data_IF_944313754315
#
_entry.id   IF_944313754315
#
_cell.length_a   1.000
_cell.length_b   1.000
_cell.length_c   1.000
_cell.angle_alpha   90.00
_cell.angle_beta   90.00
_cell.angle_gamma   90.00
#
_symmetry.space_group_name_H-M   'P 1'
#
loop_
_entity.id
_entity.type
_entity.pdbx_description
1 polymer ?
#
# COMPACT_ATOMS: atom_id res chain seq x y z
N UNK A 1 -13.17 -9.53 7.43
CA UNK A 1 -13.90 -8.59 6.86
C UNK A 1 -14.24 -8.23 6.02
N UNK A 2 -13.03 -7.79 5.16
CA UNK A 2 -12.27 -6.49 4.19
C UNK A 2 -13.44 -7.50 3.03
N UNK A 3 -12.58 -8.79 3.11
CA UNK A 3 -13.13 -9.28 1.54
C UNK A 3 -14.78 -9.84 1.71
N UNK A 4 -15.32 -10.00 2.82
CA UNK A 4 -16.76 -11.10 2.97
C UNK A 4 -18.21 -10.18 3.94
N UNK A 5 -17.65 -8.93 4.01
CA UNK A 5 -18.41 -8.25 5.28
C UNK A 5 -18.50 -9.25 6.53
N UNK A 6 -19.65 -10.14 6.54
CA UNK A 6 -20.46 -10.59 7.60
C UNK A 6 -19.91 -12.09 7.50
N UNK A 7 -19.06 -12.55 8.91
CA UNK A 7 -18.29 -13.82 8.57
C UNK A 7 -18.42 -14.51 9.64
N UNK A 8 -18.44 -15.82 9.86
CA UNK A 8 -18.52 -16.22 11.66
C UNK A 8 -17.18 -15.94 12.31
N UNK A 9 -17.90 -15.46 13.73
CA UNK A 9 -16.54 -14.55 14.74
C UNK A 9 -16.32 -16.51 15.44
N UNK A 10 -15.44 -16.95 15.18
CA UNK A 10 -14.76 -18.23 16.09
C UNK A 10 -13.87 -18.05 17.12
N UNK A 11 -14.25 -17.89 18.54
CA UNK A 11 -13.36 -17.91 19.46
C UNK A 11 -13.23 -19.05 20.16
N UNK A 12 -13.45 -20.29 19.50
CA UNK A 12 -12.71 -21.50 20.54
C UNK A 12 -12.86 -22.38 19.37
N UNK A 13 -12.54 -23.96 19.75
CA UNK A 13 -12.25 -24.90 18.77
C UNK A 13 -13.70 -25.49 18.45
N UNK A 14 -13.78 -25.73 17.50
CA UNK A 14 -14.90 -26.42 16.90
C UNK A 14 -14.91 -27.69 16.48
N UNK A 15 -15.96 -28.51 16.65
CA UNK A 15 -15.96 -29.22 16.22
C UNK A 15 -16.69 -29.16 14.14
N UNK A 16 -16.48 -30.18 13.53
CA UNK A 16 -16.71 -30.04 11.90
C UNK A 16 -18.37 -29.54 11.72
N UNK A 17 -19.27 -30.30 12.73
CA UNK A 17 -20.33 -29.64 12.89
C UNK A 17 -20.69 -28.27 13.09
N UNK A 18 -20.27 -28.30 14.47
CA UNK A 18 -20.52 -26.94 15.02
C UNK A 18 -19.95 -25.61 14.02
N UNK A 19 -18.98 -26.21 13.32
CA UNK A 19 -18.06 -24.96 11.97
C UNK A 19 -18.84 -24.90 11.10
N UNK A 20 -20.19 -25.95 10.71
CA UNK A 20 -20.69 -26.06 9.67
C UNK A 20 -22.01 -25.31 9.70
N UNK A 21 -22.58 -24.81 11.25
CA UNK A 21 -23.59 -24.28 11.89
C UNK A 21 -23.29 -23.19 12.36
N UNK A 22 -22.32 -22.29 11.98
CA UNK A 22 -21.96 -21.14 12.82
C UNK A 22 -22.38 -19.80 11.91
N UNK A 23 -23.01 -18.92 12.63
CA UNK A 23 -23.69 -18.15 12.37
C UNK A 23 -22.84 -17.01 12.29
N UNK A 24 -23.12 -16.18 10.89
CA UNK A 24 -22.26 -15.11 10.61
C UNK A 24 -22.55 -13.67 11.54
N UNK A 25 -21.35 -13.19 11.97
CA UNK A 25 -21.64 -11.96 12.98
C UNK A 25 -21.25 -10.74 12.01
N UNK A 26 -21.80 -9.82 12.14
CA UNK A 26 -21.92 -8.52 11.11
C UNK A 26 -20.48 -7.93 11.26
N UNK A 27 -19.95 -7.12 10.54
CA UNK A 27 -18.62 -6.16 10.05
C UNK A 27 -17.97 -5.69 11.07
N UNK A 28 -19.13 -4.83 12.00
CA UNK A 28 -19.14 -4.26 12.90
C UNK A 28 -18.80 -4.59 14.07
N UNK A 29 -19.66 -6.10 14.55
CA UNK A 29 -19.40 -6.43 15.85
C UNK A 29 -17.84 -7.38 15.90
N UNK A 30 -17.13 -7.67 14.58
CA UNK A 30 -16.04 -8.52 14.22
C UNK A 30 -15.16 -7.07 14.19
N UNK A 31 -14.94 -6.02 13.69
CA UNK A 31 -14.38 -4.75 13.99
C UNK A 31 -14.18 -4.31 15.30
N UNK A 32 -15.23 -4.32 16.38
CA UNK A 32 -14.63 -4.12 17.80
C UNK A 32 -14.53 -5.06 18.07
N UNK A 33 -14.62 -6.41 17.98
CA UNK A 33 -13.66 -7.67 18.88
C UNK A 33 -12.14 -7.59 18.41
N UNK A 34 -12.08 -7.09 17.42
CA UNK A 34 -10.99 -6.93 16.84
C UNK A 34 -9.80 -6.10 17.80
N UNK A 35 -10.74 -4.63 17.78
CA UNK A 35 -10.29 -3.34 18.46
C UNK A 35 -9.99 -3.28 20.21
N UNK A 36 -11.23 -4.77 20.75
CA UNK A 36 -10.99 -4.82 21.66
C UNK A 36 -10.04 -5.96 22.08
N UNK A 37 -9.91 -7.12 21.44
CA UNK A 37 -8.68 -7.91 22.00
C UNK A 37 -7.17 -7.42 21.45
N UNK A 38 -7.02 -6.70 20.74
CA UNK A 38 -5.42 -5.81 20.75
C UNK A 38 -5.90 -4.88 21.55
N UNK A 39 -6.66 -3.89 21.80
CA UNK A 39 -6.17 -3.18 23.26
C UNK A 39 -5.62 -4.29 24.95
N UNK A 40 -6.67 -5.28 24.71
CA UNK A 40 -6.30 -6.19 25.98
C UNK A 40 -4.77 -6.74 25.73
N UNK A 41 -4.51 -7.40 24.41
CA UNK A 41 -2.97 -7.80 24.16
C UNK A 41 -1.99 -7.10 24.33
N UNK A 42 -2.19 -5.27 23.96
CA UNK A 42 -1.31 -4.30 24.18
C UNK A 42 -0.84 -4.13 26.00
N UNK A 43 -1.90 -4.28 26.60
CA UNK A 43 -2.48 -3.85 27.80
C UNK A 43 -1.53 -5.12 28.36
N UNK A 44 -0.26 -5.39 28.32
CA UNK A 44 0.42 -6.33 29.62
C UNK A 44 0.82 -7.65 29.08
N UNK A 45 0.03 -7.75 27.90
CA UNK A 45 0.30 -9.56 27.42
C UNK A 45 0.90 -9.76 26.66
N UNK A 46 1.41 -8.73 26.02
CA UNK A 46 2.43 -9.32 24.15
C UNK A 46 3.56 -8.39 24.87
N UNK A 47 5.15 -8.60 24.35
CA UNK A 47 6.32 -8.13 24.67
C UNK A 47 6.17 -6.56 23.78
N UNK A 48 6.98 -5.46 24.00
CA UNK A 48 7.80 -4.61 23.03
C UNK A 48 8.40 -5.49 21.95
N UNK A 49 9.57 -6.43 22.22
CA UNK A 49 10.07 -7.21 21.60
C UNK A 49 10.27 -8.53 22.14
N UNK A 50 10.77 -9.55 21.43
CA UNK A 50 11.64 -11.03 21.26
C UNK A 50 12.95 -11.03 21.75
N UNK A 51 13.63 -10.00 21.69
CA UNK A 51 15.34 -9.76 21.80
C UNK A 51 15.91 -10.34 23.04
N UNK A 52 15.70 -10.63 24.15
CA UNK A 52 15.35 -10.78 25.18
C UNK A 52 15.51 -12.11 26.07
N UNK A 53 14.13 -12.86 24.93
CA UNK A 53 13.33 -14.09 24.84
C UNK A 53 14.51 -15.34 24.94
N UNK A 54 14.20 -16.59 25.23
CA UNK A 54 15.04 -17.66 24.50
C UNK A 54 14.79 -17.55 23.29
N UNK A 55 15.42 -17.99 22.21
CA UNK A 55 15.21 -18.04 20.96
C UNK A 55 14.82 -16.30 19.80
N UNK A 56 15.19 -15.24 20.97
CA UNK A 56 14.79 -14.20 20.55
C UNK A 56 15.15 -13.90 19.01
N UNK A 57 16.43 -14.11 18.49
CA UNK A 57 16.48 -13.93 16.73
C UNK A 57 15.76 -14.39 16.15
N UNK A 58 15.33 -16.10 16.37
CA UNK A 58 14.39 -16.34 15.31
C UNK A 58 12.89 -16.47 16.44
N UNK A 59 12.72 -15.68 16.86
CA UNK A 59 11.02 -14.78 17.20
C UNK A 59 11.00 -13.71 16.54
N UNK A 60 11.52 -13.16 15.71
CA UNK A 60 11.24 -12.21 14.22
C UNK A 60 10.21 -12.58 13.99
N UNK A 61 9.20 -11.19 14.43
CA UNK A 61 7.98 -11.29 13.41
C UNK A 61 6.62 -11.76 13.95
N UNK A 62 6.99 -12.40 15.92
CA UNK A 62 5.98 -13.02 16.39
C UNK A 62 5.14 -11.80 16.78
N UNK A 63 4.06 -11.86 17.18
CA UNK A 63 2.90 -10.55 17.33
C UNK A 63 3.74 -10.22 18.82
N UNK A 64 3.66 -8.52 18.43
CA UNK A 64 4.50 -7.63 19.37
C UNK A 64 3.14 -6.89 20.17
N UNK A 65 3.65 -5.96 21.10
CA UNK A 65 2.65 -5.18 21.67
C UNK A 65 2.55 -3.97 20.51
N UNK A 66 3.59 -3.39 19.61
CA UNK A 66 3.55 -2.68 18.60
C UNK A 66 2.56 -3.27 17.42
N UNK A 67 2.60 -4.66 17.07
CA UNK A 67 1.62 -5.22 16.19
C UNK A 67 0.38 -5.19 16.63
N UNK A 68 -0.01 -5.34 18.13
CA UNK A 68 -1.63 -5.32 18.30
C UNK A 68 -2.28 -3.85 18.41
N UNK A 69 -1.01 -2.95 18.36
CA UNK A 69 -1.46 -1.36 18.35
C UNK A 69 -1.90 -1.01 16.72
N UNK A 70 -0.98 -1.50 16.08
CA UNK A 70 -0.96 -1.23 14.47
C UNK A 70 -2.26 -1.69 14.31
N UNK A 71 -2.87 -2.56 14.70
CA UNK A 71 -3.89 -3.76 14.34
C UNK A 71 -5.30 -3.47 15.00
N UNK A 72 -4.68 -2.43 16.17
CA UNK A 72 -5.95 -1.89 16.41
C UNK A 72 -6.22 0.00 16.02
N UNK A 73 -5.25 0.54 15.32
CA UNK A 73 -5.24 1.48 14.77
C UNK A 73 -5.95 1.32 12.85
N UNK A 74 -5.71 0.19 12.25
CA UNK A 74 -6.37 -0.08 10.94
C UNK A 74 -8.01 -0.79 11.07
N UNK A 75 -7.76 -1.44 12.08
CA UNK A 75 -9.35 -1.92 12.55
C UNK A 75 -10.52 -0.29 13.01
N UNK A 76 -9.67 0.66 13.66
CA UNK A 76 -10.55 1.52 14.06
C UNK A 76 -11.12 2.30 12.91
N UNK A 77 -9.69 2.57 12.19
CA UNK A 77 -9.80 3.41 11.25
C UNK A 77 -10.88 2.68 10.02
N UNK A 78 -10.91 1.72 9.56
CA UNK A 78 -11.77 0.35 8.58
C UNK A 78 -13.29 1.25 9.41
N UNK A 79 -13.50 1.10 10.84
CA UNK A 79 -14.76 0.76 11.54
C UNK A 79 -15.56 2.77 11.26
N UNK A 80 -14.56 3.66 11.45
CA UNK A 80 -14.86 4.95 10.91
C UNK A 80 -15.36 5.02 9.45
N UNK A 81 -14.80 4.25 8.80
CA UNK A 81 -15.37 4.88 7.50
C UNK A 81 -16.19 4.69 6.86
N UNK A 82 -16.21 5.37 5.46
CA UNK A 82 -17.88 5.22 4.97
C UNK A 82 -18.39 3.82 4.69
N UNK A 83 -17.57 3.16 4.17
CA UNK A 83 -18.21 1.71 3.91
C UNK A 83 -18.84 0.45 5.45
N UNK A 84 -17.82 1.02 6.39
CA UNK A 84 -18.78 0.44 7.47
C UNK A 84 -19.33 1.03 8.59
N UNK A 85 -19.65 2.52 8.69
CA UNK A 85 -19.85 3.55 9.01
C UNK A 85 -20.88 4.61 8.13
N UNK A 86 -21.87 4.89 8.35
CA UNK A 86 -22.57 7.05 8.26
C UNK A 86 -21.52 7.35 9.49
N UNK A 87 -20.65 8.39 8.41
CA UNK A 87 -20.03 9.78 9.00
C UNK A 87 -20.66 9.78 10.87
N UNK A 88 -19.51 9.07 11.73
CA UNK A 88 -19.78 8.67 13.12
C UNK A 88 -18.26 9.90 13.42
N UNK A 89 -18.10 11.20 13.84
CA UNK A 89 -17.17 11.65 14.14
C UNK A 89 -16.68 11.18 15.71
N UNK A 90 -17.36 10.27 16.84
CA UNK A 90 -16.98 9.62 17.64
C UNK A 90 -16.21 8.35 16.98
N UNK A 91 -16.93 7.67 15.88
CA UNK A 91 -15.62 6.43 15.43
C UNK A 91 -14.46 6.89 15.09
N UNK A 92 -14.27 8.31 14.33
CA UNK A 92 -13.61 9.25 13.78
C UNK A 92 -12.32 9.53 14.84
N UNK A 93 -12.63 9.69 16.27
CA UNK A 93 -12.10 10.39 17.69
C UNK A 93 -11.27 8.97 18.09
N UNK A 94 -12.28 7.91 17.90
CA UNK A 94 -11.85 6.25 18.56
C UNK A 94 -10.37 5.97 17.83
N UNK A 95 -10.51 6.61 16.09
CA UNK A 95 -9.72 5.98 15.54
C UNK A 95 -8.41 6.87 15.24
N UNK A 96 -8.44 7.77 15.69
CA UNK A 96 -7.16 9.19 15.88
C UNK A 96 -6.87 8.32 17.12
N UNK A 97 -7.53 8.27 18.07
CA UNK A 97 -6.88 7.55 19.64
C UNK A 97 -6.07 6.51 19.12
N UNK A 98 -7.19 5.39 18.57
CA UNK A 98 -5.99 4.15 18.39
C UNK A 98 -4.41 4.12 17.95
N UNK A 99 -4.39 5.42 16.65
CA UNK A 99 -3.57 5.37 15.90
C UNK A 99 -2.45 6.52 16.70
N UNK A 100 -2.56 7.33 17.74
CA UNK A 100 -1.77 8.38 18.84
C UNK A 100 -1.40 7.28 19.80
N UNK A 101 -2.18 5.86 20.34
CA UNK A 101 -1.81 4.96 21.03
C UNK A 101 -0.55 4.45 20.86
N UNK A 102 -0.08 4.16 19.34
CA UNK A 102 1.14 3.72 18.92
C UNK A 102 2.42 4.72 18.34
N UNK A 103 1.52 6.35 18.37
CA UNK A 103 2.35 7.29 18.19
C UNK A 103 3.28 7.76 19.60
N UNK A 104 2.22 7.57 20.26
CA UNK A 104 2.97 8.47 21.64
C UNK A 104 3.75 7.36 22.02
N UNK A 105 4.11 6.28 22.06
CA UNK A 105 4.69 5.35 22.73
C UNK A 105 6.19 4.75 21.68
N UNK A 106 5.86 5.32 20.25
CA UNK A 106 6.72 4.62 19.22
C UNK A 106 8.45 4.88 19.78
N UNK A 107 9.00 5.49 20.55
CA UNK A 107 10.16 5.38 21.12
C UNK A 107 10.45 3.81 22.07
N UNK A 108 9.66 4.30 22.75
CA UNK A 108 9.35 2.75 23.60
C UNK A 108 9.73 1.99 23.21
N UNK A 109 8.55 1.19 22.02
CA UNK A 109 8.58 0.02 21.11
C UNK A 109 9.60 -0.14 20.19
N UNK A 110 10.03 1.42 19.96
CA UNK A 110 11.49 1.43 18.87
C UNK A 110 11.13 1.44 17.66
N UNK A 111 10.27 2.29 16.96
CA UNK A 111 9.57 2.43 15.98
C UNK A 111 9.99 3.88 15.24
N UNK A 112 10.63 4.47 14.06
CA UNK A 112 10.61 5.61 13.40
C UNK A 112 10.44 5.14 12.07
N UNK A 113 10.39 6.51 11.64
CA UNK A 113 10.49 6.03 10.25
C UNK A 113 11.59 5.96 9.65
N UNK A 114 11.95 5.08 8.30
CA UNK A 114 13.17 4.61 7.96
C UNK A 114 13.77 6.48 7.78
N UNK A 115 14.62 6.82 7.79
CA UNK A 115 15.49 7.69 6.77
C UNK A 115 15.39 7.95 5.49
N UNK A 116 15.39 6.26 4.76
CA UNK A 116 15.44 5.75 3.65
C UNK A 116 14.50 5.15 3.06
N UNK A 117 13.42 5.49 2.21
CA UNK A 117 12.58 4.76 1.58
C UNK A 117 12.49 3.84 0.94
N UNK A 118 13.55 4.07 0.09
CA UNK A 118 14.15 2.54 -0.51
C UNK A 118 14.78 1.37 0.40
N UNK A 119 15.38 1.63 1.14
CA UNK A 119 15.10 0.55 2.25
C UNK A 119 14.29 -0.23 2.65
N UNK A 120 13.19 0.32 2.70
CA UNK A 120 11.76 -0.41 3.10
C UNK A 120 11.67 -2.08 2.11
N UNK A 121 12.47 -2.08 1.04
CA UNK A 121 11.90 -2.70 -0.11
C UNK A 121 13.09 -3.80 -0.28
N UNK A 122 14.75 -3.81 0.48
CA UNK A 122 15.48 -4.61 0.13
C UNK A 122 15.48 -5.60 1.23
N UNK A 123 16.23 -6.87 0.99
CA UNK A 123 16.15 -8.24 1.37
C UNK A 123 15.89 -7.90 3.33
N UNK A 124 16.94 -7.16 3.71
CA UNK A 124 17.09 -6.76 5.10
C UNK A 124 16.11 -6.00 5.88
N UNK A 125 15.33 -5.40 4.75
CA UNK A 125 13.99 -4.24 5.22
C UNK A 125 13.33 -4.62 6.85
N UNK A 126 13.07 -5.99 7.10
CA UNK A 126 12.49 -6.08 8.21
C UNK A 126 13.72 -5.99 9.80
N UNK A 127 15.23 -5.56 9.16
CA UNK A 127 15.64 -4.93 10.47
C UNK A 127 14.89 -3.26 10.49
N UNK A 128 14.51 -2.63 9.84
CA UNK A 128 14.54 -1.48 9.83
C UNK A 128 13.41 -1.04 10.46
N UNK A 129 13.26 -0.03 11.82
CA UNK A 129 12.29 0.55 13.07
C UNK A 129 11.15 0.88 12.33
N UNK A 130 10.83 1.28 10.84
CA UNK A 130 9.87 1.79 10.56
C UNK A 130 8.93 0.33 10.41
N UNK A 131 9.81 -1.07 10.15
CA UNK A 131 8.72 -1.72 9.91
C UNK A 131 7.92 -2.66 11.15
N UNK A 132 6.59 -2.23 11.67
CA UNK A 132 6.25 -3.56 12.89
C UNK A 132 5.77 -4.40 12.53
N UNK A 133 5.29 -5.18 11.69
CA UNK A 133 5.27 -6.54 11.30
C UNK A 133 5.72 -6.61 9.64
N UNK A 134 6.21 -8.08 9.41
CA UNK A 134 6.61 -8.48 7.92
C UNK A 134 6.62 -9.95 8.06
N UNK A 135 6.02 -10.43 6.77
CA UNK A 135 5.64 -11.51 6.34
C UNK A 135 7.17 -11.78 5.67
N UNK A 136 8.10 -12.74 5.74
CA UNK A 136 9.42 -13.25 5.25
C UNK A 136 8.71 -14.35 4.01
N UNK A 137 9.62 -14.54 3.19
CA UNK A 137 9.71 -15.64 2.47
C UNK A 137 11.01 -16.76 2.36
N UNK A 138 11.11 -17.69 2.13
CA UNK A 138 12.57 -18.73 1.47
C UNK A 138 13.19 -17.53 0.64
N UNK A 139 14.53 -17.30 0.28
CA UNK A 139 15.40 -16.90 -0.71
C UNK A 139 14.78 -17.69 -2.01
N UNK A 140 14.90 -16.70 -3.07
CA UNK A 140 13.69 -17.25 -4.21
C UNK A 140 14.82 -16.21 -5.14
N UNK A 141 14.78 -16.47 -6.55
CA UNK A 141 14.56 -15.68 -8.03
C UNK A 141 13.69 -15.90 -8.86
N UNK A 142 12.03 -16.21 -7.97
CA UNK A 142 10.80 -16.43 -9.19
C UNK A 142 10.40 -14.75 -9.08
N UNK A 143 10.65 -13.96 -7.80
CA UNK A 143 9.94 -12.79 -8.00
C UNK A 143 10.73 -11.64 -8.59
N UNK A 144 12.02 -11.95 -8.99
CA UNK A 144 12.61 -11.30 -9.96
C UNK A 144 12.56 -11.69 -11.63
N UNK A 145 12.38 -12.80 -11.34
CA UNK A 145 12.24 -13.76 -13.29
C UNK A 145 10.83 -12.87 -13.25
N UNK A 146 9.71 -12.83 -12.59
CA UNK A 146 8.39 -12.43 -12.62
C UNK A 146 8.18 -10.88 -13.45
N UNK A 147 9.06 -9.79 -12.60
CA UNK A 147 8.87 -8.78 -13.00
C UNK A 147 9.98 -8.20 -13.41
N UNK A 148 11.01 -9.06 -13.55
CA UNK A 148 12.45 -8.22 -14.63
C UNK A 148 11.45 -7.90 -16.09
N UNK A 149 11.93 -6.77 -16.67
CA UNK A 149 11.43 -5.97 -17.83
C UNK A 149 11.76 -7.18 -19.11
N UNK A 150 10.71 -7.43 -19.81
CA UNK A 150 11.19 -8.47 -21.31
C UNK A 150 12.06 -7.90 -22.09
N UNK A 151 13.20 -8.86 -22.44
CA UNK A 151 14.51 -8.11 -22.92
C UNK A 151 15.59 -8.31 -21.84
N UNK A 152 15.10 -8.39 -20.67
CA UNK A 152 16.13 -8.48 -20.12
C UNK A 152 15.85 -10.74 -19.18
N UNK A 153 17.01 -10.60 -19.48
CA UNK A 153 17.61 -12.65 -19.51
C UNK A 153 16.35 -13.09 -18.22
N UNK A 154 15.33 -14.09 -18.66
CA UNK A 154 14.64 -14.54 -17.50
C UNK A 154 13.17 -13.80 -17.28
N UNK A 155 13.50 -12.48 -17.92
CA UNK A 155 12.16 -11.57 -17.14
C UNK A 155 11.07 -11.81 -17.66
N UNK A 156 9.48 -11.48 -17.20
CA UNK A 156 8.56 -12.70 -18.27
C UNK A 156 7.02 -10.92 -17.77
N UNK A 157 7.55 -9.91 -16.94
CA UNK A 157 6.51 -8.81 -16.62
C UNK A 157 5.16 -9.57 -16.08
N UNK A 158 4.90 -9.89 -14.77
CA UNK A 158 3.61 -10.19 -14.46
C UNK A 158 2.70 -8.80 -13.75
N UNK A 159 3.86 -8.12 -13.42
CA UNK A 159 2.76 -6.58 -12.93
C UNK A 159 3.33 -5.71 -13.94
N UNK A 160 2.65 -4.89 -14.24
CA UNK A 160 2.18 -3.37 -15.07
C UNK A 160 1.71 -2.52 -14.20
N UNK A 161 2.78 -1.48 -13.89
CA UNK A 161 2.25 -0.67 -13.09
C UNK A 161 1.27 0.42 -14.03
N UNK A 162 0.09 0.98 -13.38
CA UNK A 162 -0.78 1.98 -14.71
C UNK A 162 -0.09 3.47 -14.24
N UNK A 163 -0.95 3.98 -15.54
CA UNK A 163 -0.48 5.40 -15.67
C UNK A 163 -1.35 6.88 -14.52
N UNK A 164 -2.64 6.18 -13.86
CA UNK A 164 -2.82 6.80 -13.13
C UNK A 164 -2.26 6.75 -12.03
N UNK A 165 -1.21 5.79 -11.56
CA UNK A 165 -0.53 5.80 -10.63
C UNK A 165 0.90 6.60 -10.61
N UNK A 166 1.41 6.14 -11.81
CA UNK A 166 2.31 7.96 -12.16
C UNK A 166 1.85 8.77 -12.12
N UNK A 167 1.04 8.85 -12.83
CA UNK A 167 0.04 10.33 -12.51
C UNK A 167 0.30 10.80 -11.07
N UNK A 168 -0.12 9.85 -10.23
CA UNK A 168 -0.55 10.45 -8.51
C UNK A 168 0.84 10.79 -7.65
N UNK A 169 2.24 10.88 -8.56
CA UNK A 169 3.43 11.25 -7.84
C UNK A 169 3.77 12.53 -8.21
N UNK A 170 3.49 13.44 -7.57
CA UNK A 170 3.46 14.89 -7.73
C UNK A 170 5.15 15.47 -8.13
N UNK A 171 4.91 16.86 -8.67
CA UNK A 171 6.06 17.19 -8.86
C UNK A 171 6.97 17.70 -7.78
N UNK A 172 8.36 17.77 -7.75
CA UNK A 172 9.31 18.09 -6.08
C UNK A 172 8.92 19.33 -5.65
N UNK A 173 8.06 19.82 -6.48
CA UNK A 173 7.43 21.82 -5.46
C UNK A 173 6.08 21.29 -5.10
N UNK A 174 5.77 20.18 -5.16
CA UNK A 174 4.40 19.82 -4.57
C UNK A 174 3.12 19.53 -5.65
N UNK A 175 3.64 20.59 -6.85
CA UNK A 175 2.19 20.38 -7.27
C UNK A 175 1.84 19.40 -8.45
N UNK A 176 0.78 19.11 -8.75
CA UNK A 176 0.51 17.87 -9.30
C UNK A 176 1.03 17.94 -10.73
N UNK A 177 1.01 16.49 -11.27
CA UNK A 177 1.82 16.45 -12.38
C UNK A 177 0.33 16.51 -13.35
N UNK A 178 0.64 17.18 -14.44
CA UNK A 178 -0.36 17.35 -15.48
C UNK A 178 -0.24 16.80 -16.95
N UNK A 179 -0.83 15.65 -17.65
CA UNK A 179 -0.90 15.03 -18.89
C UNK A 179 -1.46 16.66 -19.79
N UNK A 180 -1.95 17.44 -19.55
CA UNK A 180 -2.48 18.38 -20.53
C UNK A 180 -1.61 19.77 -20.66
N UNK A 181 -0.50 19.62 -19.79
CA UNK A 181 0.53 20.50 -19.33
C UNK A 181 1.90 19.78 -20.50
N UNK A 182 2.22 20.60 -21.41
CA UNK A 182 2.94 20.21 -22.48
C UNK A 182 4.63 20.21 -22.13
N UNK A 183 4.36 21.13 -21.22
CA UNK A 183 5.99 21.29 -20.61
C UNK A 183 6.53 19.94 -19.93
N UNK A 184 5.70 19.85 -18.82
CA UNK A 184 5.61 18.70 -17.91
C UNK A 184 5.80 17.22 -18.67
N UNK A 185 5.22 17.04 -20.30
CA UNK A 185 4.80 16.00 -21.25
C UNK A 185 5.98 15.61 -22.10
N UNK A 186 7.31 16.92 -22.33
CA UNK A 186 8.10 16.48 -22.91
C UNK A 186 9.41 15.87 -22.23
N UNK A 187 9.56 15.74 -20.69
CA UNK A 187 9.72 14.32 -19.67
C UNK A 187 8.84 14.23 -18.60
N UNK A 188 7.98 13.40 -18.80
CA UNK A 188 6.96 13.23 -18.31
C UNK A 188 7.60 12.79 -16.31
N UNK A 189 8.80 12.20 -16.34
CA UNK A 189 9.45 11.75 -15.36
C UNK A 189 10.77 12.60 -14.56
N UNK A 190 10.96 13.83 -15.14
CA UNK A 190 11.74 15.50 -15.15
C UNK A 190 10.90 15.48 -13.81
N UNK A 191 11.64 15.62 -12.70
CA UNK A 191 11.32 16.84 -11.36
C UNK A 191 9.79 16.05 -10.47
N UNK A 192 10.27 14.74 -10.48
CA UNK A 192 8.61 14.19 -9.94
C UNK A 192 9.24 13.44 -8.62
N UNK A 193 8.40 13.22 -7.73
CA UNK A 193 8.57 12.81 -6.24
C UNK A 193 9.38 11.75 -6.65
N UNK A 194 10.92 11.73 -5.83
CA UNK A 194 11.48 10.44 -5.82
C UNK A 194 11.16 9.14 -5.78
N UNK A 195 10.45 9.08 -5.17
CA UNK A 195 9.69 7.76 -4.81
C UNK A 195 8.84 6.96 -6.13
N UNK A 196 8.44 7.63 -7.38
CA UNK A 196 8.76 7.34 -8.63
C UNK A 196 9.50 6.38 -9.49
N UNK A 197 10.53 7.12 -8.81
CA UNK A 197 11.77 6.18 -9.95
C UNK A 197 12.37 5.20 -8.46
N UNK A 198 11.80 5.26 -7.56
CA UNK A 198 11.50 4.06 -6.53
C UNK A 198 10.87 2.61 -6.81
N UNK A 199 9.57 3.16 -7.15
CA UNK A 199 8.25 2.24 -7.31
C UNK A 199 8.16 1.85 -8.66
N UNK A 200 9.11 2.58 -9.76
CA UNK A 200 8.30 2.11 -11.28
C UNK A 200 9.76 2.21 -11.85
N UNK A 201 9.59 1.19 -12.98
CA UNK A 201 10.44 1.64 -14.03
C UNK A 201 9.94 2.21 -15.01
N UNK A 202 10.31 3.07 -15.96
CA UNK A 202 9.43 3.93 -17.47
C UNK A 202 10.61 3.71 -18.30
N UNK A 203 10.53 4.52 -19.59
CA UNK A 203 11.11 4.71 -20.59
C UNK A 203 12.38 5.53 -20.33
N UNK A 204 14.08 4.91 -20.86
CA UNK A 204 15.23 5.43 -20.31
C UNK A 204 15.42 5.34 -19.11
N UNK A 205 15.10 4.46 -18.20
CA UNK A 205 15.39 4.18 -16.73
C UNK A 205 16.81 3.73 -17.14
N UNK A 206 17.64 3.45 -16.49
CA UNK A 206 18.69 2.08 -16.22
C UNK A 206 18.30 1.35 -15.06
N UNK A 207 17.78 0.14 -15.87
CA UNK A 207 17.07 -1.21 -15.10
C UNK A 207 17.12 -2.74 -15.85
N UNK A 208 17.66 -3.44 -14.84
CA UNK A 208 18.01 -3.82 -13.56
C UNK A 208 18.95 -3.00 -13.17
N UNK A 209 20.10 -3.13 -14.52
CA UNK A 209 21.28 -2.75 -14.46
C UNK A 209 21.91 -1.42 -14.75
N UNK A 210 22.36 -1.12 -15.80
CA UNK A 210 23.10 0.36 -16.18
C UNK A 210 22.43 0.55 -17.31
N UNK A 211 21.86 -0.70 -18.07
CA UNK A 211 21.18 -0.24 -19.60
C UNK A 211 19.59 0.16 -19.74
N UNK A 212 19.42 1.24 -20.61
CA UNK A 212 18.31 1.31 -20.35
C UNK A 212 16.76 1.13 -20.97
N UNK A 213 15.81 0.93 -20.17
CA UNK A 213 14.44 0.06 -20.65
C UNK A 213 14.37 0.89 -21.86
N UNK A 214 13.60 0.31 -23.11
CA UNK A 214 13.23 0.74 -24.30
C UNK A 214 11.71 0.48 -24.37
N UNK A 215 10.94 1.05 -23.48
CA UNK A 215 9.23 0.70 -23.81
C UNK A 215 8.35 1.02 -25.07
N UNK A 216 9.21 1.95 -26.22
CA UNK A 216 8.31 2.24 -27.17
C UNK A 216 8.20 1.45 -28.17
N UNK A 217 7.07 1.53 -28.91
CA UNK A 217 6.76 0.61 -29.97
C UNK A 217 8.05 0.02 -30.94
N UNK A 218 8.25 -1.08 -30.99
CA UNK A 218 9.97 -1.98 -31.60
C UNK A 218 10.81 -1.60 -30.63
N UNK A 219 10.85 -1.06 -29.25
CA UNK A 219 11.77 -0.54 -28.25
C UNK A 219 12.28 -1.91 -27.65
N UNK A 220 13.20 -2.55 -27.43
CA UNK A 220 13.68 -3.84 -26.91
C UNK A 220 13.02 -4.40 -25.58
N UNK A 221 12.40 -3.65 -24.93
CA UNK A 221 11.50 -3.97 -24.23
C UNK A 221 9.90 -3.71 -24.33
N UNK A 222 9.72 -3.39 -25.19
CA UNK A 222 8.20 -2.43 -25.44
C UNK A 222 7.29 -3.35 -26.68
N UNK A 223 6.04 -2.94 -26.52
CA UNK A 223 5.39 -3.85 -27.47
C UNK A 223 6.12 -3.73 -29.36
N UNK A 224 6.13 -4.64 -30.26
CA UNK A 224 5.47 -6.18 -29.94
C UNK A 224 6.00 -7.03 -29.50
N UNK A 225 6.66 -6.87 -28.39
CA UNK A 225 7.60 -8.35 -27.93
C UNK A 225 6.36 -8.50 -27.38
N UNK A 226 5.94 -10.31 -27.12
CA UNK A 226 5.19 -11.41 -26.55
C UNK A 226 5.66 -10.90 -25.12
N UNK A 227 4.67 -10.94 -24.15
CA UNK A 227 4.32 -10.39 -22.94
C UNK A 227 5.60 -9.21 -22.14
N UNK A 228 5.81 -8.04 -23.28
CA UNK A 228 6.20 -6.84 -23.38
C UNK A 228 4.87 -6.00 -21.93
N UNK A 229 5.49 -4.78 -21.46
CA UNK A 229 4.72 -3.99 -20.26
C UNK A 229 3.15 -3.72 -21.50
N UNK A 230 1.97 -4.20 -21.13
CA UNK A 230 0.69 -3.42 -21.74
C UNK A 230 0.67 -2.04 -20.85
N UNK A 231 1.23 -1.56 -20.42
CA UNK A 231 0.70 0.16 -19.48
C UNK A 231 1.43 0.83 -20.06
N UNK A 232 2.94 0.42 -20.75
CA UNK A 232 4.17 1.45 -20.40
C UNK A 232 5.36 1.25 -19.24
N UNK A 233 5.17 0.35 -18.61
CA UNK A 233 5.79 0.69 -17.20
C UNK A 233 6.19 -0.59 -16.30
N UNK A 234 7.15 -0.80 -16.11
CA UNK A 234 7.25 -2.09 -15.34
C UNK A 234 7.52 -1.91 -13.56
N UNK A 235 7.32 -2.83 -13.15
CA UNK A 235 7.66 -2.93 -11.47
C UNK A 235 9.44 -2.71 -10.82
N UNK A 236 9.53 -1.94 -10.42
CA UNK A 236 10.82 -1.48 -9.33
C UNK A 236 10.69 -2.00 -8.31
N UNK A 237 9.90 -1.61 -6.94
CA UNK A 237 9.57 -1.67 -5.73
C UNK A 237 9.72 -3.62 -5.19
N UNK A 238 10.56 -3.81 -4.58
CA UNK A 238 10.86 -5.14 -4.02
C UNK A 238 11.86 -5.79 -5.37
N UNK A 239 11.71 -5.44 -5.94
CA UNK A 239 12.43 -6.18 -7.44
C UNK A 239 13.68 -6.02 -6.90
N UNK A 240 14.48 -6.88 -6.84
CA UNK A 240 15.94 -6.93 -6.15
C UNK A 240 16.62 -6.85 -7.54
N UNK A 241 17.96 -5.75 -8.08
CA UNK A 241 17.95 -5.66 -8.74
C UNK A 241 19.93 -6.36 -9.02
N UNK A 242 20.18 -6.85 -7.57
CA UNK A 242 21.46 -7.53 -7.30
C UNK A 242 21.20 -9.18 -7.80
N UNK A 243 20.17 -9.37 -8.04
CA UNK A 243 19.69 -11.03 -8.96
C UNK A 243 20.05 -10.46 -10.61
N UNK A 244 20.62 -11.31 -10.66
CA UNK A 244 21.29 -11.89 -12.42
C UNK A 244 20.89 -13.07 -12.52
N UNK A 245 20.48 -13.33 -14.25
CA UNK A 245 20.23 -14.52 -15.09
C UNK A 245 21.31 -14.22 -16.26
N UNK A 246 22.16 -13.40 -16.02
CA UNK A 246 22.78 -13.49 -17.21
C UNK A 246 24.15 -14.92 -17.06
N UNK A 247 24.26 -15.18 -18.56
CA UNK A 247 24.98 -16.29 -18.72
C UNK A 247 26.52 -15.54 -18.25
N UNK A 248 27.30 -16.66 -17.42
CA UNK A 248 28.16 -16.60 -16.66
C UNK A 248 28.11 -15.72 -15.70
N UNK A 249 26.95 -15.32 -15.12
CA UNK A 249 26.94 -14.79 -13.73
C UNK A 249 26.73 -15.70 -12.68
N UNK A 250 26.51 -15.69 -11.56
CA UNK A 250 26.12 -16.31 -10.42
C UNK A 250 24.82 -15.98 -10.50
N UNK A 251 24.06 -16.47 -10.34
CA UNK A 251 22.61 -16.75 -10.32
C UNK A 251 22.61 -16.68 -8.33
N UNK A 252 22.11 -15.55 -7.57
CA UNK A 252 21.53 -15.39 -6.10
C UNK A 252 20.51 -15.56 -5.93
N UNK A 253 19.64 -15.98 -5.48
CA UNK A 253 18.56 -16.31 -4.69
C UNK A 253 18.46 -14.57 -3.63
N UNK A 254 17.01 -14.10 -3.19
CA UNK A 254 16.75 -12.99 -2.59
C UNK A 254 16.12 -13.49 -1.45
N UNK A 255 16.03 -12.84 -0.13
CA UNK A 255 14.56 -12.83 0.66
C UNK A 255 13.80 -12.12 0.35
N UNK A 256 12.55 -11.91 0.48
CA UNK A 256 11.94 -11.27 0.54
C UNK A 256 10.78 -11.27 1.88
N UNK A 257 10.36 -9.68 2.55
CA UNK A 257 9.82 -9.41 3.50
C UNK A 257 8.79 -8.52 3.10
N UNK A 258 7.72 -9.28 3.00
CA UNK A 258 6.62 -8.60 2.71
C UNK A 258 5.69 -7.55 3.81
N UNK A 259 5.84 -6.40 3.77
CA UNK A 259 5.18 -5.22 5.11
C UNK A 259 3.66 -5.64 5.17
N UNK A 260 3.64 -6.17 6.46
CA UNK A 260 2.26 -5.88 6.74
C UNK A 260 1.75 -4.79 7.69
N UNK A 261 2.61 -4.14 8.36
CA UNK A 261 2.01 -2.75 9.19
C UNK A 261 3.78 -2.30 9.21
N UNK A 262 3.32 -0.84 8.97
CA UNK A 262 4.83 -0.18 9.12
C UNK A 262 4.66 1.40 9.45
N UNK A 263 5.32 2.24 10.08
CA UNK A 263 5.23 3.29 10.81
C UNK A 263 4.41 4.16 9.84
N UNK A 264 4.86 4.67 8.81
CA UNK A 264 4.51 5.73 8.08
C UNK A 264 2.49 5.47 7.69
N UNK A 265 2.41 3.64 7.93
CA UNK A 265 0.80 3.76 7.98
C UNK A 265 -0.15 4.39 9.43
N UNK A 266 0.81 4.30 10.19
CA UNK A 266 -0.05 4.74 11.61
C UNK A 266 -0.42 6.04 11.71
N UNK A 267 0.69 7.19 10.98
CA UNK A 267 0.94 8.55 11.22
C UNK A 267 -0.28 8.98 9.97
N UNK A 268 -0.72 8.16 8.84
CA UNK A 268 -1.25 8.36 7.75
C UNK A 268 -2.48 8.24 8.07
N UNK A 269 -3.11 6.87 9.27
CA UNK A 269 -3.96 6.67 9.67
C UNK A 269 -4.75 7.43 10.83
N UNK A 270 -3.46 8.05 11.47
CA UNK A 270 -3.84 8.92 12.26
C UNK A 270 -4.29 10.89 11.97
N UNK A 271 -3.45 10.65 10.83
CA UNK A 271 -3.43 12.31 10.02
C UNK A 271 -5.21 12.08 9.30
N UNK A 272 -5.80 11.09 9.15
CA UNK A 272 -7.07 11.16 8.15
C UNK A 272 -8.17 10.81 9.48
N UNK A 273 -7.78 10.09 10.48
CA UNK A 273 -9.06 10.42 11.67
C UNK A 273 -8.73 11.83 12.39
N UNK A 274 -7.97 12.62 12.12
CA UNK A 274 -8.18 13.58 13.13
C UNK A 274 -9.03 14.30 12.28
N UNK A 275 -8.21 14.28 10.78
CA UNK A 275 -9.08 15.70 9.80
C UNK A 275 -10.73 15.29 9.81
N UNK A 276 -10.95 14.10 9.80
CA UNK A 276 -12.24 13.78 9.87
C UNK A 276 -12.98 13.71 11.38
N UNK A 277 -12.61 13.87 12.28
CA UNK A 277 -12.82 13.59 13.22
C UNK A 277 -13.30 15.13 14.09
N UNK A 278 -12.02 16.17 13.58
CA UNK A 278 -12.32 17.54 14.09
C UNK A 278 -11.93 18.86 13.15
N UNK A 279 -12.09 18.25 11.67
CA UNK A 279 -11.85 19.50 10.49
C UNK A 279 -10.92 19.94 10.31
N UNK A 280 -9.92 20.10 10.88
CA UNK A 280 -9.18 21.27 10.68
C UNK A 280 -7.72 20.33 10.96
N UNK A 281 -6.96 20.25 9.94
CA UNK A 281 -5.55 19.41 10.07
C UNK A 281 -4.70 19.81 11.35
N UNK A 282 -4.52 21.48 11.46
CA UNK A 282 -3.52 21.43 12.21
C UNK A 282 -4.41 21.29 13.75
N UNK A 283 -5.56 20.89 14.28
CA UNK A 283 -5.69 20.76 15.24
C UNK A 283 -5.07 19.64 16.00
N UNK A 284 -4.67 19.43 16.99
CA UNK A 284 -3.84 19.37 18.39
C UNK A 284 -4.79 18.65 19.41
N UNK A 285 -5.56 19.91 19.69
CA UNK A 285 -6.02 19.44 21.28
C UNK A 285 -5.29 18.87 22.29
N UNK A 286 -5.52 17.33 22.84
CA UNK A 286 -4.78 16.77 23.22
C UNK A 286 -4.05 16.02 23.11
N UNK A 287 -3.88 15.63 21.62
CA UNK A 287 -2.62 15.49 21.00
C UNK A 287 -1.36 15.98 21.09
N UNK A 288 -0.12 15.67 20.97
CA UNK A 288 1.18 16.56 20.61
C UNK A 288 1.67 16.38 18.80
N UNK A 289 0.82 16.12 18.48
CA UNK A 289 0.72 16.05 16.69
C UNK A 289 -0.72 16.22 15.95
N UNK A 290 0.12 17.38 15.07
CA UNK A 290 -1.29 17.44 14.07
C UNK A 290 -1.25 16.54 13.14
N UNK A 291 -2.58 16.62 12.08
CA UNK A 291 -2.41 15.63 11.51
C UNK A 291 -1.47 16.45 10.03
N UNK A 292 -1.57 17.22 9.96
CA UNK A 292 -0.37 17.47 8.59
C UNK A 292 1.01 17.89 9.31
N UNK A 293 1.22 17.52 10.64
CA UNK A 293 2.93 17.15 11.14
C UNK A 293 2.99 15.66 10.63
N UNK A 294 1.94 14.76 11.10
CA UNK A 294 2.02 13.44 10.72
C UNK A 294 2.18 12.89 9.40
N UNK A 295 1.33 13.52 8.25
CA UNK A 295 1.74 13.98 6.97
C UNK A 295 3.13 14.05 6.58
N UNK A 296 3.85 15.68 6.98
CA UNK A 296 4.73 16.09 7.00
C UNK A 296 6.11 14.75 7.23
N UNK A 297 5.84 14.53 8.62
CA UNK A 297 6.67 13.37 8.25
C UNK A 297 7.40 12.48 7.52
N UNK A 298 5.77 11.99 6.93
CA UNK A 298 6.42 10.86 6.08
C UNK A 298 6.90 11.62 4.89
N UNK A 299 6.53 12.72 4.23
CA UNK A 299 7.30 13.37 3.45
C UNK A 299 8.46 14.08 3.20
N UNK A 300 8.51 14.33 4.30
CA UNK A 300 10.31 14.78 4.56
C UNK A 300 11.36 14.08 4.46
N UNK A 301 11.36 12.65 4.66
CA UNK A 301 11.59 11.39 4.44
C UNK A 301 12.94 11.87 3.71
N UNK A 302 14.23 11.38 4.48
CA UNK A 302 15.50 11.83 3.92
C UNK A 302 16.12 11.53 2.18
N UNK A 303 15.07 10.66 1.96
CA UNK A 303 15.89 10.38 0.51
C UNK A 303 14.43 10.63 -0.25
N UNK A 304 12.93 11.30 -0.09
CA UNK A 304 12.05 11.63 -0.26
C UNK A 304 11.69 13.67 -0.53
N UNK A 305 12.03 13.80 -0.09
CA UNK A 305 11.76 15.27 0.38
C UNK A 305 10.98 16.03 -0.35
N UNK A 306 9.78 15.59 -0.11
CA UNK A 306 8.57 16.33 -0.77
C UNK A 306 8.03 17.38 -0.11
N UNK A 307 7.96 18.59 -0.49
CA UNK A 307 7.48 20.06 0.15
C UNK A 307 6.29 19.60 1.12
N UNK A 308 6.16 20.26 2.37
CA UNK A 308 4.96 20.48 3.37
C UNK A 308 3.59 20.98 2.52
N UNK A 309 3.01 20.70 3.57
CA UNK A 309 1.61 20.50 3.23
C UNK A 309 1.10 22.00 3.26
N UNK A 310 0.68 22.70 2.34
CA UNK A 310 0.69 23.99 2.71
C UNK A 310 -0.33 24.49 3.85
N UNK A 311 -0.45 25.36 5.31
CA UNK A 311 -0.63 25.84 6.09
C UNK A 311 -2.44 25.89 5.50
N UNK A 312 -2.82 26.57 4.79
CA UNK A 312 -4.26 27.28 4.23
C UNK A 312 -5.30 26.36 3.71
N UNK A 313 -4.58 24.62 4.00
CA UNK A 313 -5.43 24.21 3.25
C UNK A 313 -6.43 23.77 3.76
N UNK A 314 -8.05 23.82 3.17
CA UNK A 314 -9.20 23.12 4.01
C UNK A 314 -9.45 21.37 3.83
N UNK A 315 -10.45 21.30 4.82
CA UNK A 315 -10.45 19.67 5.44
C UNK A 315 -10.35 18.78 3.38
N UNK A 316 -11.29 19.54 2.88
CA UNK A 316 -11.36 18.62 1.70
C UNK A 316 -10.42 18.70 0.36
N UNK A 317 -9.54 19.62 1.12
CA UNK A 317 -8.44 19.68 -0.09
C UNK A 317 -7.35 18.27 0.68
N UNK A 318 -7.47 18.97 1.90
CA UNK A 318 -6.46 17.86 3.19
C UNK A 318 -6.23 16.49 2.78
N UNK A 319 -7.62 16.30 2.47
CA UNK A 319 -8.34 14.74 2.69
C UNK A 319 -8.23 14.02 1.09
N UNK A 320 -8.04 14.57 0.03
CA UNK A 320 -8.02 14.30 -1.16
C UNK A 320 -6.38 14.25 -1.49
N UNK A 321 -5.47 15.24 -0.99
CA UNK A 321 -4.01 14.96 -0.89
C UNK A 321 -3.00 13.69 0.16
N UNK A 322 -4.17 13.52 1.27
CA UNK A 322 -4.01 12.55 1.96
C UNK A 322 -4.26 11.26 0.92
N UNK A 323 -5.40 10.98 0.77
CA UNK A 323 -5.63 9.88 -0.66
C UNK A 323 -4.55 9.46 -1.10
N UNK A 324 -4.22 10.59 -2.13
CA UNK A 324 -2.70 10.45 -2.74
C UNK A 324 -1.74 10.23 -2.42
N UNK A 325 -1.58 10.82 -1.21
CA UNK A 325 -0.10 10.35 -0.34
C UNK A 325 -0.09 8.97 0.22
N UNK A 326 -1.31 8.34 0.69
CA UNK A 326 -1.30 6.75 0.69
C UNK A 326 -1.11 6.45 -0.51
N UNK A 327 -1.39 6.60 -1.45
CA UNK A 327 -1.37 5.88 -3.11
C UNK A 327 0.25 5.74 -3.36
N UNK A 328 0.40 6.94 -3.24
CA UNK A 328 2.08 7.01 -3.43
C UNK A 328 2.76 6.14 -2.56
N UNK A 329 3.21 6.20 -1.12
CA UNK A 329 3.57 5.91 0.07
C UNK A 329 3.58 4.21 0.18
N UNK A 330 2.13 3.82 -0.54
CA UNK A 330 2.00 2.19 -0.14
C UNK A 330 1.52 2.02 -1.48
N UNK A 331 2.11 1.68 -2.66
CA UNK A 331 1.90 1.65 -3.97
C UNK A 331 2.91 0.24 -3.80
N UNK A 332 1.76 -0.71 -4.15
CA UNK A 332 2.11 -2.18 -4.33
C UNK A 332 2.42 -2.98 -2.65
N UNK A 333 2.09 -2.16 -1.77
CA UNK A 333 1.87 -2.69 -0.31
C UNK A 333 0.05 -3.62 -0.06
N UNK A 334 -0.39 -3.41 -0.90
CA UNK A 334 -1.83 -4.63 -1.10
C UNK A 334 -2.87 -3.17 0.02
N UNK A 335 -2.40 -2.12 0.02
CA UNK A 335 -3.67 -1.19 0.76
C UNK A 335 -4.29 -0.44 -0.55
N UNK A 336 -4.23 -0.24 -1.43
CA UNK A 336 -4.64 0.51 -2.64
C UNK A 336 -6.19 0.64 -2.55
N UNK A 337 -6.70 -0.48 -3.10
CA UNK A 337 -7.70 -1.50 -3.42
C UNK A 337 -8.82 -1.56 -1.66
N UNK A 338 -7.80 -1.41 -1.26
CA UNK A 338 -9.01 -0.99 0.52
C UNK A 338 -9.09 -0.65 0.95
N UNK A 339 -8.40 0.82 0.99
CA UNK A 339 -8.40 2.02 0.63
C UNK A 339 -9.67 2.82 0.28
N UNK A 340 -9.57 2.49 -1.30
CA UNK A 340 -10.76 3.02 -2.14
C UNK A 340 -12.04 2.09 -1.75
N UNK A 341 -12.20 0.80 -1.38
CA UNK A 341 -13.09 0.23 -1.00
C UNK A 341 -13.66 0.40 0.10
N UNK A 342 -12.94 1.27 1.68
CA UNK A 342 -13.52 2.16 2.43
C UNK A 342 -13.90 3.38 2.48
N UNK A 343 -13.64 4.03 1.66
CA UNK A 343 -13.57 5.05 0.85
C UNK A 343 -14.91 5.31 0.77
N UNK A 344 -15.69 3.98 0.02
CA UNK A 344 -16.97 3.81 -1.24
C UNK A 344 -15.95 4.90 -2.24
N UNK A 345 -15.42 4.85 -3.21
CA UNK A 345 -14.52 4.75 -4.42
C UNK A 345 -13.67 3.97 -4.96
N UNK A 346 -14.60 3.13 -4.97
CA UNK A 346 -13.80 1.84 -6.10
C UNK A 346 -13.66 2.15 -7.17
N UNK A 347 -15.32 3.19 -7.82
CA UNK A 347 -14.55 4.20 -9.13
C UNK A 347 -14.31 4.46 -9.53
N UNK A 348 -12.76 4.87 -9.16
CA UNK A 348 -11.59 5.27 -9.73
C UNK A 348 -10.48 4.05 -10.18
N UNK A 349 -11.52 2.97 -10.05
CA UNK A 349 -10.41 1.97 -10.80
C UNK A 349 -11.19 1.17 -12.15
N UNK A 350 -12.47 2.18 -12.67
CA UNK A 350 -12.98 1.75 -13.80
C UNK A 350 -12.23 2.25 -14.85
N UNK A 351 -11.44 3.07 -14.76
CA UNK A 351 -10.84 3.73 -16.27
C UNK A 351 -9.06 3.38 -15.72
N UNK A 352 -8.68 1.97 -16.41
CA UNK A 352 -7.16 2.14 -16.22
C UNK A 352 -6.44 2.18 -17.95
N UNK A 353 -5.39 3.21 -17.28
CA UNK A 353 -4.76 4.01 -17.79
C UNK A 353 -3.54 3.35 -18.66
N UNK A 354 -2.67 3.85 -19.51
CA UNK A 354 -1.50 3.09 -20.27
C UNK A 354 -0.77 4.89 -20.49
N UNK A 355 0.57 4.65 -20.75
CA UNK A 355 1.33 5.95 -21.43
C UNK A 355 1.29 4.59 -23.10
N UNK A 356 1.33 5.71 -23.91
CA UNK A 356 1.90 5.40 -25.00
C UNK A 356 3.23 5.94 -25.40
N UNK A 357 4.00 5.62 -25.82
CA UNK A 357 5.66 5.88 -26.22
C UNK A 357 6.24 5.51 -27.55
N UNK A 358 6.19 6.63 -27.97
CA UNK A 358 6.55 6.81 -29.65
C UNK A 358 7.88 7.39 -29.70
N UNK A 359 9.13 6.58 -30.15
CA UNK A 359 10.24 7.23 -31.02
C UNK A 359 9.81 7.68 -32.41
N UNK A 360 10.10 8.84 -32.27
CA UNK A 360 10.55 9.40 -33.69
C UNK A 360 11.14 9.64 -35.22
N UNK A 361 11.30 9.81 -36.02
CA UNK A 361 12.29 9.66 -36.61
C UNK A 361 13.46 10.45 -36.32
N UNK A 362 13.42 11.51 -36.09
CA UNK A 362 14.55 12.58 -35.71
C UNK A 362 15.00 11.83 -34.11
N UNK A 363 14.34 10.64 -33.32
CA UNK A 363 15.15 9.93 -32.41
C UNK A 363 14.65 10.61 -31.15
N UNK A 364 13.33 11.58 -30.77
CA UNK A 364 12.66 12.20 -30.15
C UNK A 364 11.61 11.39 -29.82
N UNK A 365 11.51 11.68 -28.31
CA UNK A 365 10.59 10.29 -27.89
C UNK A 365 9.16 11.31 -27.72
N UNK A 366 7.94 10.58 -27.96
CA UNK A 366 6.80 11.61 -27.47
C UNK A 366 6.32 10.51 -26.35
N UNK A 367 5.44 10.86 -25.47
CA UNK A 367 4.39 10.02 -24.47
C UNK A 367 3.22 10.91 -24.87
N UNK A 368 2.46 9.71 -24.37
CA UNK A 368 0.79 9.87 -24.53
C UNK A 368 0.12 8.91 -23.66
N UNK A 369 -1.04 9.65 -22.42
CA UNK A 369 -1.57 9.16 -21.71
C UNK A 369 -2.82 8.65 -22.20
N UNK A 370 -2.86 7.21 -22.65
CA UNK A 370 -4.23 6.84 -23.60
C UNK A 370 -5.27 5.48 -22.20
N UNK A 371 -6.20 5.70 -22.63
CA UNK A 371 -7.04 4.58 -22.16
C UNK A 371 -6.50 3.03 -22.76
N UNK A 372 -6.50 2.52 -21.44
CA UNK A 372 -5.81 0.60 -21.47
C UNK A 372 -7.28 -0.02 -21.27
N UNK A 373 -7.81 -0.03 -20.52
CA UNK A 373 -9.38 -1.04 -19.90
C UNK A 373 -10.09 0.11 -19.16
N UNK A 374 -11.58 -0.74 -19.80
CA UNK A 374 -12.51 0.07 -18.43
C UNK A 374 -13.09 -1.14 -17.92
N UNK A 375 -13.66 -0.97 -16.63
CA UNK A 375 -14.20 -1.74 -16.14
C UNK A 375 -15.57 -1.34 -15.21
N UNK A 376 -16.42 -2.18 -15.71
CA UNK A 376 -17.70 -2.18 -14.88
C UNK A 376 -17.87 -2.47 -13.76
N UNK A 377 -17.25 -1.18 -12.95
CA UNK A 377 -17.28 -1.58 -11.34
C UNK A 377 -19.20 -1.57 -10.72
N UNK A 378 -19.50 -2.34 -9.89
CA UNK A 378 -20.75 -2.10 -9.55
C UNK A 378 -20.87 -2.20 -7.69
N UNK A 379 -21.67 -1.74 -6.96
CA UNK A 379 -21.67 -1.88 -5.57
C UNK A 379 -21.60 -2.93 -5.24
N UNK A 380 -21.70 -4.62 -5.76
CA UNK A 380 -21.58 -5.15 -5.16
C UNK A 380 -20.57 -5.39 -5.25
N UNK A 381 -19.07 -5.16 -5.63
CA UNK A 381 -17.72 -5.28 -5.75
C UNK A 381 -17.07 -5.05 -4.27
N UNK A 382 -18.02 -3.98 -3.52
CA UNK A 382 -17.44 -3.66 -2.23
C UNK A 382 -17.18 -4.68 -1.23
N UNK A 383 -17.90 -6.00 -2.01
CA UNK A 383 -17.01 -7.42 -0.98
C UNK A 383 -17.73 -8.70 -1.72
N UNK A 384 -16.82 -9.06 -1.93
CA UNK A 384 -16.28 -10.48 -2.14
C UNK A 384 -17.90 -11.91 -2.24
N UNK A 385 -18.09 -12.06 -3.48
CA UNK A 385 -18.83 -13.35 -3.64
C UNK A 385 -17.90 -14.15 -2.43
N UNK A 386 -19.23 -15.06 -1.05
CA UNK A 386 -18.82 -16.04 -0.95
C UNK A 386 -18.91 -17.38 -1.71
N UNK A 387 -17.66 -18.23 -2.00
CA UNK A 387 -17.93 -19.23 -2.33
C UNK A 387 -19.34 -20.20 -2.28
N UNK A 388 -19.60 -20.97 -3.41
CA UNK A 388 -20.53 -21.96 -3.15
C UNK A 388 -20.30 -22.96 -2.43
N UNK A 389 -18.83 -23.35 -2.78
CA UNK A 389 -18.65 -24.48 -1.81
C UNK A 389 -18.98 -24.54 -0.03
N UNK A 390 -18.48 -23.35 0.26
CA UNK A 390 -18.51 -22.68 1.64
C UNK A 390 -20.20 -22.75 2.03
N UNK A 391 -20.90 -22.06 0.89
CA UNK A 391 -22.28 -21.72 1.26
C UNK A 391 -23.26 -22.96 1.52
N UNK A 392 -22.56 -24.23 0.73
CA UNK A 392 -22.89 -25.59 0.62
C UNK A 392 -22.60 -26.44 2.08
N UNK A 393 -21.34 -26.28 2.85
CA UNK A 393 -20.74 -26.41 3.78
C UNK A 393 -21.77 -25.98 5.11
N UNK A 394 -21.88 -24.59 5.13
CA UNK A 394 -22.46 -23.86 6.42
C UNK A 394 -23.59 -23.03 5.62
N UNK A 395 -24.79 -23.68 5.95
CA UNK A 395 -26.16 -23.12 5.92
C UNK A 395 -26.70 -21.66 6.26
N UNK A 396 -26.04 -21.53 7.31
CA UNK A 396 -25.75 -20.22 8.25
C UNK A 396 -25.25 -19.34 7.10
N UNK A 397 -24.28 -19.39 6.15
CA UNK A 397 -23.68 -18.07 5.22
C UNK A 397 -24.89 -17.68 4.02
N UNK A 398 -25.12 -16.47 4.27
CA UNK A 398 -25.61 -16.20 3.32
C UNK A 398 -25.03 -14.93 2.27
N UNK A 399 -25.23 -15.36 1.05
CA UNK A 399 -24.38 -14.79 0.07
C UNK A 399 -24.75 -13.23 -0.04
N UNK A 400 -23.24 -12.37 0.06
CA UNK A 400 -23.36 -10.27 0.11
C UNK A 400 -24.17 -10.24 -1.42
N UNK A 401 -24.99 -8.97 -1.25
CA UNK A 401 -26.21 -8.65 -1.83
C UNK A 401 -25.58 -8.30 -3.30
N UNK A 402 -25.87 -8.74 -4.17
CA UNK A 402 -25.82 -8.61 -5.83
C UNK A 402 -25.12 -10.04 -6.36
N UNK A 403 -24.80 -10.82 -5.55
CA UNK A 403 -23.89 -12.25 -5.78
C UNK A 403 -24.70 -13.38 -6.23
#
# INVERSE_FOLDING_TARGET
VERYQNIPLITKTLTQEEANEAEPSDAVTILNFIISECTDLANDKLPVNYNNMPGGEGNLQRATKGMALALKSRASLYLASPLYSADDTQKWKNAAQAAYDLISQAGTLGYSLDPKYSNLYGATNNQSKEVIMCRPTGASTSFESANFPMGVTKGSTTTCPESSLVSAYEMTDGTAFDWSNAEMVKDPYANRDPRLGMTVVYNGMAWPKTTPVEVFEGGKNGQPIKNATTTGYYLRKYVNNSVTFEPGETTTSQQHNWILFRYAEILLNYAEAMVNAYGDPDYTGSYSLSARDAVNQVRNRGDVKMPAYPADMSKDAFLKRLKNERRVEFAFEGQSFWDLSRWKELDDMQNIYKVKVVKQIDGTIQYTKALHATYNIQDKMYFYPISNTELFKNHKLVQNTGW
#
